data_IF_389095825508
#
_entry.id   IF_389095825508
#
_cell.length_a   1.000
_cell.length_b   1.000
_cell.length_c   1.000
_cell.angle_alpha   90.00
_cell.angle_beta   90.00
_cell.angle_gamma   90.00
#
_symmetry.space_group_name_H-M   'P 1'
#
loop_
_entity.id
_entity.type
_entity.pdbx_description
1 polymer ?
#
# COMPACT_ATOMS: atom_id res chain seq x y z
N UNK A 1 51.10 -0.31 -1.70
CA UNK A 1 50.55 0.76 -1.65
C UNK A 1 48.97 0.42 -1.00
N UNK A 2 48.44 0.54 0.03
CA UNK A 2 47.46 0.55 0.88
C UNK A 2 46.59 0.97 -0.07
N UNK A 3 44.87 0.35 -0.06
CA UNK A 3 44.25 0.88 -0.40
C UNK A 3 43.57 1.80 0.19
N UNK A 4 43.45 3.55 -0.04
CA UNK A 4 42.84 4.33 0.90
C UNK A 4 41.49 3.80 1.75
N UNK A 5 40.65 3.09 1.12
CA UNK A 5 38.99 2.51 1.42
C UNK A 5 39.38 1.39 2.57
N UNK A 6 40.57 0.43 2.31
CA UNK A 6 40.23 -0.59 3.09
C UNK A 6 40.68 -0.22 4.91
N UNK A 7 40.53 1.03 5.36
CA UNK A 7 41.21 1.19 7.05
C UNK A 7 39.95 1.41 7.59
N UNK A 8 39.75 0.07 8.61
CA UNK A 8 39.37 -0.02 9.53
C UNK A 8 37.88 1.56 10.28
N UNK A 9 37.42 1.52 10.04
CA UNK A 9 36.37 2.42 11.03
C UNK A 9 36.40 2.49 12.11
N UNK A 10 37.01 3.52 12.93
CA UNK A 10 37.52 3.51 14.34
C UNK A 10 36.71 4.43 14.76
N UNK A 11 36.03 4.49 15.66
CA UNK A 11 35.01 5.07 16.17
C UNK A 11 35.72 6.24 17.57
N UNK A 12 35.59 7.66 16.61
CA UNK A 12 35.75 9.04 17.90
C UNK A 12 35.06 8.41 18.80
N UNK A 13 35.09 9.00 20.06
CA UNK A 13 33.99 9.45 21.10
C UNK A 13 33.09 10.32 20.75
N UNK A 14 31.77 10.04 20.46
CA UNK A 14 30.68 11.36 19.68
C UNK A 14 31.00 12.04 20.68
N UNK A 15 30.66 13.42 20.60
CA UNK A 15 29.98 14.52 21.15
C UNK A 15 28.57 14.30 21.66
N UNK A 16 28.55 15.39 22.80
CA UNK A 16 26.85 14.92 23.69
C UNK A 16 26.07 14.90 22.48
N UNK A 17 25.29 14.46 23.06
CA UNK A 17 24.24 13.91 21.76
C UNK A 17 24.10 13.70 20.31
N UNK A 18 25.27 12.92 19.80
CA UNK A 18 25.93 12.22 18.52
C UNK A 18 25.90 11.00 18.83
N UNK A 19 25.34 9.86 18.32
CA UNK A 19 25.02 8.52 18.24
C UNK A 19 26.29 7.70 17.24
N UNK A 20 27.09 7.00 17.14
CA UNK A 20 27.49 6.46 15.81
C UNK A 20 26.88 4.75 16.37
N UNK A 21 26.13 4.61 14.83
CA UNK A 21 25.76 3.21 14.34
C UNK A 21 27.04 2.58 13.46
N UNK A 22 27.34 1.33 13.62
CA UNK A 22 28.25 0.87 12.62
C UNK A 22 27.07 -0.88 12.65
N UNK A 23 26.07 -0.20 11.14
CA UNK A 23 25.46 -1.53 10.75
C UNK A 23 25.73 -2.61 9.88
N UNK A 24 27.31 -2.52 10.08
CA UNK A 24 28.53 -3.24 9.25
C UNK A 24 27.76 -4.19 7.68
N UNK A 25 26.80 -3.01 6.85
CA UNK A 25 26.49 -3.20 5.54
C UNK A 25 27.65 -2.90 5.07
N UNK A 26 27.46 -3.69 3.24
CA UNK A 26 27.91 -3.31 2.29
C UNK A 26 28.04 -1.59 1.34
N UNK A 27 26.85 -1.79 1.38
CA UNK A 27 26.38 -0.76 0.42
C UNK A 27 24.90 -0.12 1.27
N UNK A 28 24.64 1.02 1.41
CA UNK A 28 23.41 1.94 1.78
C UNK A 28 22.63 2.62 0.83
N UNK A 29 21.59 2.43 0.66
CA UNK A 29 20.40 2.81 -0.47
C UNK A 29 19.56 3.68 0.33
N UNK A 30 19.22 4.33 -0.32
CA UNK A 30 17.48 5.30 -0.40
C UNK A 30 16.17 4.06 0.24
N UNK A 31 15.43 4.56 0.66
CA UNK A 31 14.45 3.44 0.88
C UNK A 31 13.83 3.74 -0.72
N UNK A 32 13.06 2.59 -1.18
CA UNK A 32 12.61 1.82 -2.68
C UNK A 32 11.14 2.70 -1.97
N UNK A 33 10.64 3.05 -3.62
CA UNK A 33 9.46 3.66 -3.50
C UNK A 33 8.80 2.68 -4.57
N UNK A 34 7.28 2.36 -4.52
CA UNK A 34 6.44 2.13 -5.25
C UNK A 34 5.13 2.63 -5.83
N UNK A 35 5.22 3.48 -6.72
CA UNK A 35 4.05 4.13 -7.10
C UNK A 35 2.63 3.24 -7.80
N UNK A 36 2.94 2.03 -7.76
CA UNK A 36 1.41 1.44 -8.34
C UNK A 36 1.28 0.15 -7.48
N UNK A 37 0.52 0.05 -6.09
CA UNK A 37 0.19 -0.75 -5.68
C UNK A 37 -1.42 -1.17 -5.03
N UNK A 38 -2.03 -2.12 -4.93
CA UNK A 38 -2.84 -2.25 -4.33
C UNK A 38 -3.29 -3.38 -3.04
N UNK A 39 -2.49 -2.35 -1.86
CA UNK A 39 -2.12 -2.88 -0.54
C UNK A 39 -3.00 -3.86 -0.04
N UNK A 40 -4.77 -3.62 -0.45
CA UNK A 40 -5.46 -4.58 0.45
C UNK A 40 -6.30 -5.30 -0.52
N UNK A 41 -5.70 -5.74 -1.71
CA UNK A 41 -5.38 -7.12 -2.85
C UNK A 41 -4.63 -8.50 -1.90
N UNK A 42 -5.00 -8.88 -0.38
CA UNK A 42 -4.33 -9.55 0.02
C UNK A 42 -4.13 -10.68 -0.45
N UNK A 43 -3.75 -11.83 0.06
CA UNK A 43 -2.66 -12.68 -0.74
C UNK A 43 -3.99 -14.11 -0.45
N UNK A 44 -4.40 -14.55 -1.32
CA UNK A 44 -5.60 -15.76 -0.95
C UNK A 44 -7.06 -15.08 -1.63
N UNK A 45 -6.91 -13.85 -2.23
CA UNK A 45 -8.25 -13.86 -3.22
C UNK A 45 -7.43 -14.26 -4.56
N UNK A 46 -7.75 -15.47 -5.06
CA UNK A 46 -7.72 -16.17 -6.22
C UNK A 46 -8.32 -15.04 -7.71
N UNK A 47 -9.15 -14.46 -7.47
CA UNK A 47 -9.63 -13.35 -8.09
C UNK A 47 -10.26 -11.94 -7.53
N UNK A 48 -10.46 -10.62 -8.25
CA UNK A 48 -10.94 -9.99 -7.48
C UNK A 48 -11.99 -9.87 -7.07
N UNK A 49 -12.89 -10.73 -7.18
CA UNK A 49 -14.62 -10.95 -7.19
C UNK A 49 -14.17 -12.09 -5.69
N UNK A 50 -13.43 -12.84 -6.05
CA UNK A 50 -13.09 -12.98 -4.06
C UNK A 50 -13.19 -11.91 -3.25
N UNK A 51 -12.45 -11.12 -3.39
CA UNK A 51 -12.21 -9.71 -2.17
C UNK A 51 -13.71 -9.19 -1.79
N UNK A 52 -14.73 -9.38 -2.65
CA UNK A 52 -15.59 -8.85 -2.60
C UNK A 52 -16.51 -9.66 -1.27
N UNK A 53 -16.02 -11.24 -1.00
CA UNK A 53 -16.62 -12.05 -0.28
C UNK A 53 -16.24 -12.10 0.60
N UNK A 54 -14.49 -11.76 0.65
CA UNK A 54 -13.99 -11.59 2.12
C UNK A 54 -14.77 -10.94 3.55
N UNK A 55 -14.59 -11.47 4.47
CA UNK A 55 -14.87 -10.36 5.78
C UNK A 55 -13.38 -9.15 5.63
N UNK A 56 -14.00 -7.96 5.86
CA UNK A 56 -13.35 -6.65 5.73
C UNK A 56 -12.53 -7.21 7.13
N UNK A 57 -12.29 -7.12 7.83
CA UNK A 57 -11.40 -7.71 9.07
C UNK A 57 -10.96 -8.95 8.92
N UNK A 58 -10.82 -9.29 7.86
CA UNK A 58 -9.93 -10.30 7.12
C UNK A 58 -8.83 -9.84 6.57
N UNK A 59 -9.32 -8.91 5.47
CA UNK A 59 -8.88 -7.96 4.51
C UNK A 59 -7.95 -7.35 5.29
N UNK A 60 -8.14 -6.40 6.91
CA UNK A 60 -7.39 -5.51 7.39
C UNK A 60 -6.21 -6.11 7.70
N UNK A 61 -6.93 -7.19 8.56
CA UNK A 61 -5.36 -8.03 9.29
C UNK A 61 -4.51 -8.48 8.36
N UNK A 62 -4.35 -8.89 6.94
CA UNK A 62 -3.98 -9.87 5.83
C UNK A 62 -3.45 -7.84 5.78
N UNK A 63 -3.74 -6.64 5.42
CA UNK A 63 -3.56 -5.62 4.64
C UNK A 63 -2.36 -5.10 5.88
N UNK A 64 -2.07 -5.51 7.32
CA UNK A 64 -1.20 -5.08 7.82
C UNK A 64 0.04 -5.71 7.88
N UNK A 65 -0.39 -7.54 7.79
CA UNK A 65 0.71 -7.83 7.49
C UNK A 65 1.40 -7.39 6.06
N UNK A 66 0.97 -7.49 4.71
CA UNK A 66 1.68 -6.91 3.80
C UNK A 66 2.20 -5.58 3.59
N UNK A 67 1.88 -4.58 4.80
CA UNK A 67 2.21 -3.22 5.06
C UNK A 67 3.76 -3.68 5.12
N UNK A 68 3.85 -4.19 6.34
CA UNK A 68 5.05 -4.61 7.21
C UNK A 68 6.08 -5.98 6.28
N UNK A 69 5.57 -6.26 5.53
CA UNK A 69 6.57 -7.21 4.23
C UNK A 69 7.16 -6.34 3.47
N UNK A 70 6.31 -5.42 2.82
CA UNK A 70 6.98 -3.95 1.64
C UNK A 70 7.71 -3.23 2.77
N UNK A 71 7.73 -3.16 3.91
CA UNK A 71 8.84 -2.50 4.88
C UNK A 71 9.88 -2.97 4.71
N UNK A 72 10.17 -4.47 5.23
CA UNK A 72 10.98 -4.86 5.22
C UNK A 72 11.55 -5.64 4.21
N UNK A 73 11.28 -4.92 2.52
CA UNK A 73 11.77 -5.85 2.14
C UNK A 73 12.71 -4.16 1.04
N UNK A 74 12.21 -3.04 2.11
CA UNK A 74 13.07 -2.12 1.84
C UNK A 74 12.36 -0.89 1.30
N UNK A 75 10.94 -1.34 0.83
CA UNK A 75 9.97 0.10 0.45
C UNK A 75 9.42 0.64 1.99
N UNK A 76 10.81 2.10 1.65
CA UNK A 76 9.47 2.54 2.69
C UNK A 76 8.38 3.31 2.11
N UNK A 77 8.26 3.98 0.93
CA UNK A 77 6.82 4.72 0.40
C UNK A 77 6.46 4.17 -0.25
N UNK A 78 5.11 3.84 -0.33
CA UNK A 78 4.07 3.17 -1.63
C UNK A 78 2.83 4.10 -2.10
N UNK A 79 2.48 3.95 -3.17
CA UNK A 79 1.18 4.59 -3.56
C UNK A 79 -0.12 3.56 -4.06
N UNK A 80 -1.04 3.60 -3.05
CA UNK A 80 -2.22 2.56 -3.54
C UNK A 80 -2.82 3.67 -4.34
N UNK A 81 -2.83 2.53 -5.75
CA UNK A 81 -4.03 3.08 -7.02
C UNK A 81 -5.70 2.54 -6.87
N UNK A 82 -5.73 1.76 -5.92
CA UNK A 82 -7.04 1.15 -5.65
C UNK A 82 -7.53 0.60 -4.30
N UNK A 83 -8.27 0.70 -3.54
CA UNK A 83 -8.73 -0.05 -2.56
C UNK A 83 -8.74 0.29 -1.15
N UNK A 84 -7.16 0.89 -1.02
CA UNK A 84 -6.73 1.71 0.33
C UNK A 84 -7.46 2.88 0.75
N UNK A 85 -8.04 3.52 1.33
CA UNK A 85 -8.58 4.67 2.15
C UNK A 85 -7.49 5.55 2.85
N UNK A 86 -8.00 6.52 4.06
CA UNK A 86 -7.32 7.36 4.42
C UNK A 86 -7.07 6.84 5.47
N UNK A 87 -8.28 6.10 6.58
CA UNK A 87 -7.76 5.35 7.57
C UNK A 87 -6.74 4.57 7.63
N UNK A 88 -6.75 3.69 6.74
CA UNK A 88 -5.36 3.11 6.52
C UNK A 88 -3.69 3.52 6.49
N UNK A 89 -3.96 5.04 5.33
CA UNK A 89 -2.82 5.67 5.31
C UNK A 89 -2.17 6.36 6.96
N UNK A 90 -4.07 6.53 7.58
CA UNK A 90 -3.93 7.60 8.80
C UNK A 90 -3.41 6.57 10.05
N UNK A 91 -3.86 5.25 10.37
CA UNK A 91 -3.15 3.90 10.80
C UNK A 91 -1.72 4.02 10.53
N UNK A 92 -1.22 3.57 9.89
CA UNK A 92 0.22 4.06 9.26
C UNK A 92 1.03 5.09 9.73
N UNK A 93 0.65 6.13 9.72
CA UNK A 93 0.98 7.37 9.81
C UNK A 93 1.10 7.60 11.26
N UNK A 94 0.55 6.91 12.04
CA UNK A 94 0.65 7.21 13.69
C UNK A 94 0.86 5.79 14.33
N UNK A 95 1.83 4.91 13.45
CA UNK A 95 2.44 3.99 13.56
C UNK A 95 1.17 3.02 14.18
N UNK A 96 0.26 2.90 14.28
CA UNK A 96 -0.47 1.87 14.48
C UNK A 96 -0.68 0.12 13.86
N UNK A 97 -0.17 0.52 12.69
CA UNK A 97 0.12 -0.11 11.21
C UNK A 97 1.62 0.09 11.20
N UNK A 98 2.59 -1.34 11.10
CA UNK A 98 3.81 -0.99 10.48
C UNK A 98 3.85 -0.91 9.39
N UNK A 99 4.61 0.20 8.20
CA UNK A 99 4.73 -0.03 7.17
C UNK A 99 4.89 0.78 6.51
N UNK A 100 4.98 0.79 5.47
CA UNK A 100 5.71 2.50 4.44
C UNK A 100 4.95 3.34 4.20
N UNK A 101 5.52 4.87 3.57
CA UNK A 101 4.64 5.90 4.24
C UNK A 101 3.30 5.66 3.26
N UNK A 102 2.14 5.89 2.97
CA UNK A 102 1.61 5.23 2.16
C UNK A 102 0.85 7.05 1.38
N UNK A 103 0.28 6.64 0.04
CA UNK A 103 -0.45 7.51 -0.57
C UNK A 103 -1.25 6.97 -1.07
N UNK A 104 -2.27 7.93 -1.05
CA UNK A 104 -3.93 6.56 -1.50
C UNK A 104 -4.31 7.95 -2.64
N UNK A 105 -5.04 6.99 -3.80
CA UNK A 105 -6.05 7.38 -4.80
C UNK A 105 -7.71 7.23 -4.05
N UNK A 106 -7.95 6.57 -3.11
CA UNK A 106 -9.06 5.85 -2.90
C UNK A 106 -9.35 5.10 -4.19
N UNK A 107 -10.64 4.84 -4.28
CA UNK A 107 -11.45 3.96 -5.27
C UNK A 107 -11.02 3.83 -6.85
N UNK A 108 -9.97 3.02 -7.42
CA UNK A 108 -10.11 3.02 -9.23
C UNK A 108 -11.64 3.66 -9.68
N UNK A 109 -11.34 4.19 -10.52
CA UNK A 109 -12.66 4.69 -11.69
C UNK A 109 -12.71 3.77 -12.54
N UNK A 110 -13.90 3.25 -12.72
CA UNK A 110 -13.85 2.32 -13.96
C UNK A 110 -15.60 2.35 -14.77
N UNK A 111 -15.68 2.50 -15.76
CA UNK A 111 -16.77 2.26 -16.72
C UNK A 111 -17.56 0.84 -16.67
N UNK A 112 -19.11 0.75 -16.86
CA UNK A 112 -19.65 -0.14 -16.76
C UNK A 112 -18.85 -1.23 -17.92
N UNK A 113 -18.84 -3.17 -17.39
CA UNK A 113 -18.29 -3.82 -18.39
C UNK A 113 -16.40 -3.97 -18.64
N UNK A 114 -15.77 -2.79 -18.05
CA UNK A 114 -14.61 -2.97 -17.63
C UNK A 114 -13.99 -3.29 -16.68
N UNK A 115 -12.56 -2.62 -16.54
CA UNK A 115 -11.62 -3.45 -15.73
C UNK A 115 -12.00 -2.82 -14.28
N UNK A 116 -12.46 -2.05 -13.67
CA UNK A 116 -13.03 -2.32 -12.39
C UNK A 116 -13.87 -2.83 -12.06
N UNK A 117 -14.88 -3.09 -12.78
CA UNK A 117 -16.54 -3.72 -12.93
C UNK A 117 -16.66 -5.23 -12.99
N UNK A 118 -16.09 -5.52 -11.60
CA UNK A 118 -16.32 -6.82 -10.82
C UNK A 118 -17.70 -7.41 -10.59
N UNK A 119 -18.52 -6.90 -10.89
CA UNK A 119 -19.68 -7.42 -10.35
C UNK A 119 -20.25 -8.58 -11.02
N UNK A 120 -20.98 -9.63 -10.66
CA UNK A 120 -21.63 -10.34 -11.28
C UNK A 120 -22.29 -10.59 -12.17
N UNK A 121 -22.64 -11.53 -13.28
CA UNK A 121 -23.81 -11.26 -14.75
C UNK A 121 -24.94 -10.56 -14.26
N UNK A 122 -25.56 -10.97 -12.82
CA UNK A 122 -26.97 -10.93 -12.64
C UNK A 122 -27.04 -10.13 -11.43
N UNK A 123 -26.03 -9.21 -11.37
CA UNK A 123 -26.12 -7.74 -10.23
C UNK A 123 -26.24 -6.83 -11.11
N UNK A 124 -27.12 -5.55 -10.39
CA UNK A 124 -27.51 -4.81 -10.94
C UNK A 124 -26.36 -3.39 -10.44
N UNK A 125 -26.44 -2.44 -10.73
CA UNK A 125 -25.33 -1.19 -10.29
C UNK A 125 -26.00 -1.26 -8.35
N UNK A 126 -24.67 -1.35 -7.66
CA UNK A 126 -24.50 -1.74 -6.57
C UNK A 126 -25.15 -0.54 -6.06
N UNK A 127 -26.58 -0.12 -5.36
CA UNK A 127 -27.09 0.98 -4.93
C UNK A 127 -26.08 1.99 -4.08
N UNK A 128 -25.79 3.11 -4.99
CA UNK A 128 -25.64 4.49 -4.46
C UNK A 128 -26.10 4.40 -2.95
N UNK A 129 -25.74 4.30 -1.70
CA UNK A 129 -26.63 4.96 -0.43
C UNK A 129 -24.89 5.39 0.22
N UNK A 130 -24.90 6.39 0.37
CA UNK A 130 -24.67 7.51 0.78
C UNK A 130 -23.46 7.94 1.87
N UNK A 131 -22.59 6.23 1.69
CA UNK A 131 -21.63 5.83 2.93
C UNK A 131 -21.20 4.57 2.93
N UNK A 132 -21.85 3.59 2.21
CA UNK A 132 -21.06 1.77 2.14
C UNK A 132 -19.95 2.03 1.69
N UNK A 133 -19.52 1.71 2.36
CA UNK A 133 -17.98 1.47 2.66
C UNK A 133 -17.97 -0.05 1.90
N UNK A 134 -17.39 -0.15 -0.13
CA UNK A 134 -17.55 -1.11 -0.44
C UNK A 134 -16.60 -2.04 -0.04
N UNK A 135 -15.89 -2.97 -0.19
CA UNK A 135 -14.65 -3.52 -0.03
C UNK A 135 -13.86 -3.74 -1.59
N UNK A 136 -14.92 -3.26 -2.64
CA UNK A 136 -14.21 -3.13 -3.54
C UNK A 136 -12.95 -2.11 -3.92
N UNK A 137 -12.02 -2.94 -4.89
CA UNK A 137 -11.20 -1.91 -5.41
C UNK A 137 -10.96 -0.73 -6.42
N UNK A 138 -12.57 -0.71 -6.78
CA UNK A 138 -12.77 -0.07 -7.80
C UNK A 138 -14.79 0.62 -7.87
N UNK A 139 -14.64 1.95 -8.15
CA UNK A 139 -16.03 2.36 -8.51
C UNK A 139 -16.60 2.34 -10.31
N UNK A 140 -17.83 1.88 -10.06
CA UNK A 140 -18.54 2.50 -11.34
C UNK A 140 -19.02 3.98 -11.59
N UNK A 141 -18.13 4.82 -12.90
CA UNK A 141 -18.38 5.73 -13.23
C UNK A 141 -19.06 5.68 -14.44
N UNK A 142 -20.19 5.98 -14.91
CA UNK A 142 -20.13 5.91 -16.35
C UNK A 142 -20.35 7.27 -17.40
N UNK A 143 -20.02 8.53 -16.52
CA UNK A 143 -20.59 9.71 -16.92
C UNK A 143 -21.99 10.08 -17.22
N UNK A 144 -21.89 11.01 -17.97
CA UNK A 144 -23.06 11.59 -18.46
C UNK A 144 -23.59 10.68 -19.81
N UNK A 145 -24.62 9.97 -19.98
CA UNK A 145 -25.18 9.19 -20.96
C UNK A 145 -25.49 10.11 -22.13
N UNK A 146 -25.78 11.41 -22.06
CA UNK A 146 -25.86 12.31 -23.12
C UNK A 146 -25.04 12.72 -23.87
N UNK A 147 -23.77 12.39 -23.76
CA UNK A 147 -22.25 12.51 -24.16
C UNK A 147 -21.45 12.05 -24.63
N UNK A 148 -22.34 10.40 -25.50
CA UNK A 148 -21.72 9.61 -25.73
C UNK A 148 -21.91 9.26 -27.57
#
# INVERSE_FOLDING_TARGET
>A
MTNPWTKPWLPRTPAPGIAFYNANLTDVEAGLIDCHVHLTTTPSSFSLKDLYAINPNTVAHRTAYVAREMLLRGFTTVRDTGGADAALRDAISESLIVGPRLFVAGKALSQTGKHGDFRASDQGDEPMCCGRHSPALARICNGNPEMS
#
